data_IF_848119127849
#
_entry.id   IF_848119127849
#
_cell.length_a   1.000
_cell.length_b   1.000
_cell.length_c   1.000
_cell.angle_alpha   90.00
_cell.angle_beta   90.00
_cell.angle_gamma   90.00
#
_symmetry.space_group_name_H-M   'P 1'
#
loop_
_entity.id
_entity.type
_entity.pdbx_description
1 polymer ?
#
# COMPACT_ATOMS: atom_id res chain seq x y z
N UNK A 1 -65.48 -6.11 21.24
CA UNK A 1 -64.57 -4.80 20.33
C UNK A 1 -62.75 -5.63 20.64
N UNK A 2 -62.75 -6.34 19.75
CA UNK A 2 -61.15 -6.50 19.98
C UNK A 2 -60.29 -5.56 19.03
N UNK A 3 -59.61 -4.59 19.32
CA UNK A 3 -58.46 -3.99 18.96
C UNK A 3 -57.10 -4.95 18.66
N UNK A 4 -56.49 -5.45 17.84
CA UNK A 4 -55.49 -5.28 17.15
C UNK A 4 -54.49 -4.45 16.84
N UNK A 5 -53.74 -4.93 17.92
CA UNK A 5 -52.75 -3.65 17.92
C UNK A 5 -51.27 -3.98 17.17
N UNK A 6 -51.14 -3.95 15.73
CA UNK A 6 -50.27 -4.08 14.75
C UNK A 6 -48.76 -3.54 15.23
N UNK A 7 -47.89 -4.72 16.18
CA UNK A 7 -46.71 -4.02 15.70
C UNK A 7 -46.06 -4.14 14.71
N UNK A 8 -45.83 -2.73 14.41
CA UNK A 8 -44.50 -2.39 13.08
C UNK A 8 -43.63 -2.86 13.50
N UNK A 9 -43.17 -4.38 13.17
CA UNK A 9 -41.71 -4.24 13.23
C UNK A 9 -40.26 -3.31 12.35
N UNK A 10 -39.79 -2.77 13.77
CA UNK A 10 -38.63 -2.14 13.36
C UNK A 10 -37.62 -2.80 12.39
N UNK A 11 -37.21 -2.47 11.11
CA UNK A 11 -36.46 -2.68 10.29
C UNK A 11 -34.74 -2.78 11.04
N UNK A 12 -34.37 -3.25 12.02
CA UNK A 12 -32.86 -3.03 12.41
C UNK A 12 -32.51 -3.87 11.24
N UNK A 13 -30.90 -3.40 11.06
CA UNK A 13 -29.61 -2.80 10.85
C UNK A 13 -29.92 -3.30 9.03
N UNK A 14 -30.17 -1.64 8.82
CA UNK A 14 -29.37 -1.37 7.33
C UNK A 14 -27.81 -0.95 7.98
N UNK A 15 -26.57 -1.54 7.95
CA UNK A 15 -25.21 -1.13 8.05
C UNK A 15 -25.16 0.29 7.41
N UNK A 16 -24.96 1.45 7.90
CA UNK A 16 -24.44 2.74 7.37
C UNK A 16 -23.27 2.60 6.76
N UNK A 17 -23.61 2.87 5.34
CA UNK A 17 -23.15 3.16 3.69
C UNK A 17 -21.88 3.62 4.79
N UNK A 18 -20.74 2.93 4.66
CA UNK A 18 -19.09 3.76 4.96
C UNK A 18 -18.85 4.41 3.52
N UNK A 19 -19.37 5.73 2.93
CA UNK A 19 -19.63 6.44 1.96
C UNK A 19 -18.58 7.25 1.85
N UNK A 20 -17.76 7.46 1.30
CA UNK A 20 -16.10 8.20 0.93
C UNK A 20 -16.79 9.78 1.01
N UNK A 21 -16.23 10.52 1.88
CA UNK A 21 -16.27 11.94 1.95
C UNK A 21 -14.61 12.52 1.36
N UNK A 22 -13.66 11.99 1.63
CA UNK A 22 -12.41 12.47 1.33
C UNK A 22 -11.37 11.17 0.74
N UNK A 23 -10.69 11.76 -0.14
CA UNK A 23 -9.23 11.46 -0.47
C UNK A 23 -8.09 12.03 -0.31
N UNK A 24 -6.81 12.14 0.53
CA UNK A 24 -6.09 13.12 0.70
C UNK A 24 -4.86 12.19 -0.42
N UNK A 25 -4.13 12.52 -0.93
CA UNK A 25 -2.87 12.56 -1.21
C UNK A 25 -2.03 13.65 -1.42
N UNK A 26 -0.70 12.75 0.06
CA UNK A 26 0.53 13.92 0.06
C UNK A 26 2.10 13.55 0.13
N UNK A 27 2.49 14.03 -1.09
CA UNK A 27 3.94 13.90 -1.38
C UNK A 27 4.81 14.15 0.19
N UNK A 28 5.72 13.16 0.55
CA UNK A 28 6.75 13.45 1.10
C UNK A 28 7.58 13.27 0.64
N UNK A 29 9.04 13.97 1.53
CA UNK A 29 10.33 13.28 0.97
C UNK A 29 11.06 12.98 2.39
N UNK A 30 12.18 11.87 1.91
CA UNK A 30 13.16 11.46 3.36
C UNK A 30 14.61 11.03 2.89
N UNK A 31 15.20 11.26 3.69
CA UNK A 31 16.70 10.51 3.26
C UNK A 31 17.19 9.24 3.35
N UNK A 32 17.00 8.72 2.36
CA UNK A 32 17.49 7.14 2.30
C UNK A 32 18.55 6.75 1.95
N UNK A 33 19.50 5.97 3.58
CA UNK A 33 20.93 5.69 3.36
C UNK A 33 21.54 4.90 2.80
N UNK A 34 22.53 4.72 2.39
CA UNK A 34 23.47 3.90 2.07
C UNK A 34 22.74 3.03 0.61
N UNK A 35 22.40 4.17 0.00
CA UNK A 35 21.84 4.14 -1.73
C UNK A 35 22.25 5.39 -2.69
N UNK A 36 22.53 4.69 -3.87
CA UNK A 36 22.67 5.90 -5.05
C UNK A 36 21.58 5.70 -5.86
N UNK A 37 21.53 6.84 -7.16
CA UNK A 37 20.92 6.40 -8.03
C UNK A 37 21.67 6.23 -9.35
N UNK A 38 21.42 5.36 -10.18
CA UNK A 38 22.37 5.01 -11.28
C UNK A 38 21.51 5.62 -12.84
N UNK A 39 21.99 6.25 -13.42
CA UNK A 39 21.96 6.89 -14.92
C UNK A 39 20.56 7.17 -13.96
N UNK A 40 19.86 8.09 -15.37
CA UNK A 40 18.55 8.79 -15.67
C UNK A 40 17.43 8.46 -14.89
N UNK A 41 17.56 7.03 -14.49
CA UNK A 41 16.09 6.01 -14.38
C UNK A 41 15.93 5.84 -12.74
N UNK A 42 15.39 5.10 -12.57
CA UNK A 42 14.85 5.05 -10.68
C UNK A 42 15.53 3.79 -10.24
N UNK A 43 16.65 2.95 -10.92
CA UNK A 43 17.74 2.47 -10.55
C UNK A 43 18.27 2.74 -8.80
N UNK A 44 18.24 2.07 -8.44
CA UNK A 44 18.61 2.22 -6.97
C UNK A 44 19.77 0.88 -6.99
N UNK A 45 21.24 1.15 -6.53
CA UNK A 45 22.29 0.83 -6.14
C UNK A 45 22.46 0.72 -4.05
N UNK A 46 23.23 -0.11 -4.02
CA UNK A 46 23.76 -0.07 -2.69
C UNK A 46 24.89 0.94 -2.88
N UNK A 47 25.31 1.80 -2.07
CA UNK A 47 26.47 1.91 -1.73
C UNK A 47 26.80 2.40 0.01
N UNK A 48 27.55 2.42 0.31
CA UNK A 48 27.95 2.63 1.96
C UNK A 48 28.27 4.43 1.83
N UNK A 49 27.34 4.85 2.84
CA UNK A 49 27.66 5.88 3.05
C UNK A 49 27.21 7.21 2.43
N UNK A 50 26.53 6.52 0.81
CA UNK A 50 25.74 7.22 0.31
C UNK A 50 24.04 7.86 0.75
N UNK A 51 23.23 8.81 0.06
CA UNK A 51 21.98 8.97 0.60
C UNK A 51 21.64 9.50 -0.43
N UNK A 52 20.01 9.17 -0.50
CA UNK A 52 19.03 9.81 -1.99
C UNK A 52 18.22 10.30 -1.08
N UNK A 53 17.41 11.43 -1.77
CA UNK A 53 16.47 11.92 -1.37
C UNK A 53 15.15 11.05 -1.80
N UNK A 54 14.71 10.35 -1.62
CA UNK A 54 13.22 9.56 -2.02
C UNK A 54 12.03 10.20 -1.64
N UNK A 55 11.36 10.14 -2.66
CA UNK A 55 9.74 10.55 -1.99
C UNK A 55 9.18 9.47 -2.06
N UNK A 56 7.84 9.42 -1.06
CA UNK A 56 6.88 8.66 -1.32
C UNK A 56 5.38 9.73 -0.93
N UNK A 57 4.84 8.43 -1.48
CA UNK A 57 2.90 8.98 -1.22
C UNK A 57 2.17 8.29 -0.28
N UNK A 58 1.79 9.45 0.52
CA UNK A 58 0.86 9.01 1.93
C UNK A 58 -0.40 9.43 1.21
N UNK A 59 -1.38 8.21 1.62
CA UNK A 59 -3.11 8.24 1.00
C UNK A 59 -3.80 7.96 2.33
N UNK A 60 -4.80 8.71 1.95
CA UNK A 60 -5.70 8.55 3.31
C UNK A 60 -7.42 8.82 2.85
N UNK A 61 -8.19 7.59 2.95
CA UNK A 61 -9.48 7.94 2.49
C UNK A 61 -10.57 7.75 4.19
N UNK A 62 -10.84 8.93 3.86
CA UNK A 62 -12.11 8.90 5.24
C UNK A 62 -13.55 9.05 4.83
N UNK A 63 -14.31 7.92 5.22
CA UNK A 63 -15.72 7.69 5.26
C UNK A 63 -16.55 8.90 6.31
N UNK A 64 -17.79 8.54 6.20
CA UNK A 64 -19.09 9.93 6.44
C UNK A 64 -19.51 9.21 8.02
N UNK A 65 -19.12 7.81 8.74
CA UNK A 65 -19.04 7.40 9.65
C UNK A 65 -17.89 7.36 9.99
N UNK A 66 -16.83 8.22 9.86
CA UNK A 66 -15.37 8.59 10.68
C UNK A 66 -14.82 7.53 10.52
N UNK A 67 -14.66 6.47 9.98
CA UNK A 67 -13.26 5.39 9.61
C UNK A 67 -12.07 6.03 8.64
N UNK A 68 -10.90 6.01 8.25
CA UNK A 68 -10.04 6.26 7.89
C UNK A 68 -9.02 5.50 7.88
N UNK A 69 -8.69 4.66 6.41
CA UNK A 69 -7.94 3.96 5.87
C UNK A 69 -6.57 4.79 5.07
N UNK A 70 -5.26 4.13 5.42
CA UNK A 70 -4.18 5.14 5.30
C UNK A 70 -3.72 3.82 4.31
N UNK A 71 -2.73 4.25 3.29
CA UNK A 71 -1.29 3.47 3.25
C UNK A 71 -0.28 4.36 2.63
N UNK A 72 1.46 3.90 3.22
CA UNK A 72 2.19 4.75 2.29
C UNK A 72 2.78 4.01 1.17
N UNK A 73 2.94 4.21 0.08
CA UNK A 73 3.76 3.82 -0.99
C UNK A 73 4.84 2.96 -0.48
N UNK A 74 4.86 2.02 -1.03
CA UNK A 74 6.10 1.42 -0.82
C UNK A 74 7.44 1.78 -1.63
N UNK A 75 7.54 0.85 -2.99
CA UNK A 75 8.89 1.47 -3.47
C UNK A 75 8.56 2.39 -4.18
N UNK A 76 7.96 2.85 -4.72
CA UNK A 76 7.74 3.84 -6.48
C UNK A 76 6.95 4.81 -5.95
N UNK A 77 7.22 6.05 -5.54
CA UNK A 77 6.54 7.07 -5.55
C UNK A 77 6.83 7.51 -6.98
N UNK A 78 6.69 7.48 -8.28
CA UNK A 78 6.92 8.10 -9.58
C UNK A 78 5.53 9.32 -9.58
N UNK A 79 6.14 9.90 -10.36
CA UNK A 79 4.75 10.93 -11.07
C UNK A 79 3.76 10.44 -11.68
N UNK A 80 4.06 8.79 -12.54
CA UNK A 80 2.86 8.15 -12.93
C UNK A 80 2.09 7.61 -11.93
N UNK A 81 2.91 7.14 -10.84
CA UNK A 81 1.44 6.77 -9.39
C UNK A 81 1.22 7.73 -8.81
N UNK A 82 1.50 8.93 -8.80
CA UNK A 82 0.62 10.03 -8.16
C UNK A 82 -0.59 10.36 -9.29
N UNK A 83 -0.11 10.74 -10.68
CA UNK A 83 -1.10 10.79 -11.65
C UNK A 83 -2.03 9.87 -11.87
N UNK A 84 -1.64 8.95 -11.59
CA UNK A 84 -2.93 7.81 -11.98
C UNK A 84 -4.00 7.73 -10.52
N UNK A 85 -3.46 8.12 -9.37
CA UNK A 85 -4.62 7.88 -8.13
C UNK A 85 -5.02 9.69 -8.22
N UNK A 86 -4.63 10.52 -8.60
CA UNK A 86 -5.58 11.80 -9.07
C UNK A 86 -6.53 11.64 -9.97
N UNK A 87 -6.09 10.71 -10.90
CA UNK A 87 -7.29 10.84 -11.98
C UNK A 87 -7.78 9.71 -11.11
N UNK A 88 -7.81 8.65 -10.36
CA UNK A 88 -8.88 7.67 -10.23
C UNK A 88 -9.68 7.61 -8.86
N UNK A 89 -8.72 8.94 -7.82
CA UNK A 89 -9.40 9.49 -6.75
C UNK A 89 -11.10 10.03 -6.83
N UNK A 90 -11.21 11.04 -7.93
CA UNK A 90 -12.63 11.57 -8.00
C UNK A 90 -13.68 10.24 -8.33
N UNK A 91 -13.19 8.99 -8.71
CA UNK A 91 -14.32 7.97 -8.77
C UNK A 91 -14.89 7.30 -7.53
N UNK A 92 -14.31 7.70 -6.76
CA UNK A 92 -14.00 7.05 -5.19
C UNK A 92 -14.93 7.56 -4.64
N UNK A 93 -15.04 8.93 -4.78
CA UNK A 93 -15.90 9.87 -3.65
C UNK A 93 -17.53 9.38 -4.29
N UNK A 94 -17.91 9.42 -2.83
CA UNK A 94 -19.57 9.19 -2.18
C UNK A 94 -19.93 7.83 -3.05
N UNK A 95 -18.66 6.44 -3.06
CA UNK A 95 -19.05 5.20 -2.95
C UNK A 95 -19.16 4.71 -1.79
N UNK A 96 -19.59 3.55 -1.59
CA UNK A 96 -19.24 2.87 0.09
C UNK A 96 -17.54 2.29 -0.52
N UNK A 97 -16.97 2.41 0.59
CA UNK A 97 -15.73 2.03 0.54
C UNK A 97 -15.57 0.27 1.56
N UNK A 98 -16.71 0.07 1.82
CA UNK A 98 -16.64 -1.31 1.65
C UNK A 98 -17.13 -2.17 0.37
N UNK A 99 -17.35 -2.09 -0.53
CA UNK A 99 -17.87 -2.18 -1.96
C UNK A 99 -16.39 -2.67 -2.65
N UNK A 100 -15.36 -2.56 -2.03
CA UNK A 100 -14.15 -2.65 -2.52
C UNK A 100 -13.76 -3.61 -3.88
N UNK A 101 -14.90 -4.65 -4.02
CA UNK A 101 -14.59 -5.75 -5.16
C UNK A 101 -15.30 -4.77 -6.50
N UNK A 102 -16.52 -4.05 -6.45
CA UNK A 102 -16.91 -3.09 -6.87
C UNK A 102 -15.50 -1.83 -7.41
N UNK A 103 -15.50 -1.49 -6.52
CA UNK A 103 -14.51 -0.17 -6.57
C UNK A 103 -13.10 -1.08 -7.62
N UNK A 104 -12.74 -1.81 -7.20
CA UNK A 104 -11.21 -2.57 -7.91
C UNK A 104 -12.01 -2.39 -9.45
N UNK A 105 -12.83 -3.41 -9.87
CA UNK A 105 -13.35 -3.47 -11.16
C UNK A 105 -13.41 -2.09 -11.90
N UNK A 106 -14.08 -1.10 -11.42
CA UNK A 106 -13.90 0.17 -12.21
C UNK A 106 -12.74 0.85 -12.23
N UNK A 107 -12.16 0.91 -11.18
CA UNK A 107 -10.89 1.68 -11.13
C UNK A 107 -9.48 0.81 -12.47
N UNK A 108 -10.31 -0.51 -12.49
CA UNK A 108 -9.00 -1.35 -13.56
C UNK A 108 -9.56 -1.06 -14.74
N UNK A 109 -11.21 -1.04 -15.09
CA UNK A 109 -11.40 -0.32 -16.34
C UNK A 109 -11.06 1.13 -17.16
N UNK A 110 -11.39 1.77 -15.96
CA UNK A 110 -10.33 3.47 -16.02
C UNK A 110 -9.63 3.63 -16.48
N UNK A 111 -8.26 2.73 -15.58
CA UNK A 111 -6.85 2.31 -15.68
C UNK A 111 -6.41 1.51 -16.69
N UNK A 112 -7.15 0.93 -17.77
CA UNK A 112 -6.82 -0.12 -18.76
C UNK A 112 -5.88 0.18 -19.50
N UNK A 113 -5.82 1.53 -20.12
CA UNK A 113 -4.60 2.43 -20.59
C UNK A 113 -3.31 2.82 -20.34
N UNK A 114 -3.27 2.81 -19.21
CA UNK A 114 -2.20 2.85 -18.29
C UNK A 114 -1.27 1.78 -17.68
N UNK A 115 -0.20 2.15 -16.35
CA UNK A 115 0.46 1.35 -15.82
C UNK A 115 -0.26 0.64 -14.32
N UNK A 116 -1.52 0.87 -14.64
CA UNK A 116 -1.87 0.71 -13.48
C UNK A 116 -1.29 0.95 -11.75
N UNK A 117 -0.52 1.45 -12.19
CA UNK A 117 0.38 1.55 -10.44
C UNK A 117 -0.11 2.75 -9.73
N UNK A 118 -0.86 3.41 -9.57
CA UNK A 118 -1.96 4.00 -9.16
C UNK A 118 -3.36 4.00 -8.65
N UNK A 119 -3.35 2.35 -8.82
CA UNK A 119 -4.55 1.30 -8.35
C UNK A 119 -4.19 0.76 -7.36
N UNK A 120 -3.65 0.14 -7.12
CA UNK A 120 -3.22 -0.77 -6.24
C UNK A 120 -2.74 0.54 -4.36
N UNK A 121 -2.20 1.41 -4.37
CA UNK A 121 -1.58 2.17 -3.16
C UNK A 121 -3.73 2.94 -2.79
N UNK A 122 -4.70 2.74 -3.66
CA UNK A 122 -6.07 3.10 -3.01
C UNK A 122 -6.64 2.23 -2.60
N UNK A 123 -6.27 0.75 -3.39
CA UNK A 123 -7.20 -0.24 -3.25
C UNK A 123 -6.45 -0.67 -1.47
N UNK A 124 -5.11 -0.86 -1.37
CA UNK A 124 -4.44 -0.83 0.30
C UNK A 124 -5.33 0.12 0.83
N UNK A 125 -5.65 1.13 0.76
CA UNK A 125 -5.78 2.37 1.80
C UNK A 125 -7.41 1.37 2.29
N UNK A 126 -8.09 1.30 1.02
CA UNK A 126 -9.68 0.68 1.49
C UNK A 126 -9.46 -0.67 2.27
N UNK A 127 -8.60 -1.77 2.19
CA UNK A 127 -8.32 -2.43 2.82
C UNK A 127 -7.83 -2.19 4.01
N UNK A 128 -7.06 -1.41 4.78
CA UNK A 128 -6.91 -0.62 5.69
C UNK A 128 -7.77 -0.32 6.68
N UNK A 129 -9.12 0.49 6.11
CA UNK A 129 -10.00 0.94 6.55
C UNK A 129 -11.32 -0.17 6.74
N UNK A 130 -11.26 -1.37 5.98
CA UNK A 130 -12.07 -2.14 6.32
C UNK A 130 -11.22 -2.86 7.59
N UNK A 131 -10.31 -2.77 7.76
CA UNK A 131 -9.67 -3.89 8.73
C UNK A 131 -9.91 -2.85 10.15
N UNK A 132 -9.53 -1.65 10.18
CA UNK A 132 -9.71 -0.77 11.20
C UNK A 132 -11.76 -0.59 11.43
N UNK A 133 -12.18 -0.76 10.36
CA UNK A 133 -13.79 -0.39 10.70
C UNK A 133 -14.05 -2.10 11.35
N UNK A 134 -13.61 -3.40 11.00
CA UNK A 134 -14.05 -4.33 11.14
C UNK A 134 -13.66 -5.07 12.64
N UNK A 135 -12.47 -3.99 12.71
CA UNK A 135 -11.43 -4.06 13.89
C UNK A 135 -10.46 -5.19 13.86
N UNK A 136 -10.25 -5.99 12.57
CA UNK A 136 -9.31 -7.14 12.15
C UNK A 136 -8.31 -6.53 11.46
N UNK A 137 -7.33 -7.55 11.27
CA UNK A 137 -6.07 -7.60 10.39
C UNK A 137 -6.55 -8.09 9.03
N UNK A 138 -5.83 -6.99 7.98
CA UNK A 138 -6.23 -7.54 6.89
C UNK A 138 -6.20 -8.91 6.27
N UNK A 139 -4.74 -9.28 6.64
CA UNK A 139 -4.69 -10.97 7.11
C UNK A 139 -5.64 -11.50 7.21
N UNK A 140 -6.63 -11.61 8.54
CA UNK A 140 -7.73 -12.24 9.03
C UNK A 140 -8.84 -11.77 8.21
N UNK A 141 -8.82 -10.52 7.62
CA UNK A 141 -9.85 -10.48 6.42
C UNK A 141 -10.00 -11.03 5.05
N UNK A 142 -8.47 -11.77 4.74
CA UNK A 142 -8.26 -12.49 3.71
C UNK A 142 -8.33 -13.97 3.63
N UNK A 143 -8.79 -14.21 4.98
CA UNK A 143 -9.04 -15.33 5.73
C UNK A 143 -7.52 -16.29 6.32
N UNK A 144 -6.31 -15.68 6.69
CA UNK A 144 -5.59 -15.65 7.76
C UNK A 144 -4.45 -17.08 7.29
N UNK A 145 -4.07 -17.17 6.20
CA UNK A 145 -3.30 -18.79 6.21
C UNK A 145 -2.38 -18.82 6.27
N UNK A 146 -1.85 -17.66 6.47
CA UNK A 146 0.08 -18.08 6.82
C UNK A 146 0.06 -16.92 7.87
N UNK A 147 0.88 -16.78 9.12
CA UNK A 147 1.14 -16.04 10.11
C UNK A 147 2.78 -15.99 9.98
N UNK A 148 3.72 -16.61 9.62
CA UNK A 148 4.74 -16.66 9.03
C UNK A 148 5.08 -16.88 7.24
N UNK A 149 6.19 -15.85 6.93
CA UNK A 149 6.39 -15.59 5.97
C UNK A 149 8.13 -16.11 5.57
N UNK A 150 8.33 -17.31 4.64
CA UNK A 150 9.82 -17.01 4.26
C UNK A 150 10.63 -15.92 3.64
N UNK A 151 11.57 -15.05 4.01
CA UNK A 151 11.98 -13.95 3.45
C UNK A 151 13.64 -14.11 3.08
N UNK A 152 14.01 -13.35 2.13
CA UNK A 152 15.65 -13.47 1.88
C UNK A 152 15.61 -12.49 2.18
N UNK A 153 17.17 -11.76 2.51
CA UNK A 153 18.31 -10.23 2.21
C UNK A 153 17.87 -10.20 0.84
N UNK A 154 17.55 -8.63 0.24
CA UNK A 154 18.18 -8.19 -0.98
C UNK A 154 18.78 -6.98 -1.26
N UNK A 155 20.44 -6.88 -1.65
CA UNK A 155 21.18 -6.15 -2.13
C UNK A 155 20.87 -4.78 -2.82
N UNK A 156 19.44 -5.35 -3.77
CA UNK A 156 19.76 -4.45 -5.18
C UNK A 156 20.74 -4.83 -5.62
N UNK A 157 21.47 -3.91 -7.10
CA UNK A 157 22.06 -4.18 -7.87
C UNK A 157 23.45 -3.69 -6.81
N UNK A 158 24.29 -4.40 -7.22
CA UNK A 158 25.89 -4.27 -6.88
C UNK A 158 26.09 -2.76 -7.17
N UNK A 159 27.14 -2.31 -6.87
CA UNK A 159 28.21 -1.14 -7.61
C UNK A 159 29.70 -1.79 -7.87
N UNK A 160 29.96 -1.44 -8.96
CA UNK A 160 31.46 -1.82 -8.96
C UNK A 160 32.54 -1.13 -8.56
N UNK A 161 32.38 -0.42 -8.00
CA UNK A 161 33.11 0.96 -7.63
C UNK A 161 33.68 0.90 -6.11
N UNK A 162 32.61 0.72 -5.00
CA UNK A 162 32.29 1.23 -4.10
C UNK A 162 31.57 0.48 -2.75
N UNK A 163 30.92 -0.74 -3.09
CA UNK A 163 29.90 -1.18 -1.84
C UNK A 163 30.52 -2.52 -2.32
N UNK A 164 29.07 -3.42 -2.88
CA UNK A 164 29.11 -5.09 -3.26
C UNK A 164 29.84 -5.06 -4.47
N UNK A 165 31.36 -4.89 -4.46
CA UNK A 165 32.20 -4.83 -5.95
C UNK A 165 32.82 -5.66 -6.03
N UNK A 166 32.99 -6.71 -4.93
CA UNK A 166 33.92 -8.27 -5.22
C UNK A 166 32.92 -9.08 -4.81
N UNK A 167 33.38 -10.72 -5.34
CA UNK A 167 33.31 -11.66 -4.12
C UNK A 167 33.10 -11.87 -3.16
N UNK A 168 34.13 -11.24 -2.49
CA UNK A 168 34.14 -11.12 -1.38
C UNK A 168 33.35 -10.54 -0.57
N UNK A 169 33.07 -8.99 -0.67
CA UNK A 169 32.24 -7.83 -0.07
C UNK A 169 30.95 -8.67 -0.42
N UNK A 170 30.14 -9.38 -1.13
CA UNK A 170 29.19 -10.06 -1.13
C UNK A 170 28.95 -11.08 -0.25
N UNK A 171 30.64 -11.89 -0.16
CA UNK A 171 30.02 -13.32 0.78
C UNK A 171 30.53 -12.51 2.00
N UNK A 172 31.14 -11.96 2.88
CA UNK A 172 30.49 -10.83 3.65
C UNK A 172 29.31 -10.09 3.78
N UNK A 173 28.90 -9.78 3.43
CA UNK A 173 27.99 -9.17 3.35
C UNK A 173 26.46 -10.45 3.39
N UNK A 174 26.75 -11.79 3.03
CA UNK A 174 25.57 -12.42 2.67
C UNK A 174 25.59 -13.15 4.18
N UNK A 175 26.87 -13.57 5.25
CA UNK A 175 27.46 -13.88 6.57
C UNK A 175 26.69 -12.48 7.33
N UNK A 176 26.74 -11.51 7.44
CA UNK A 176 26.07 -10.89 8.06
C UNK A 176 24.80 -10.61 8.25
N UNK A 177 24.09 -11.22 6.86
CA UNK A 177 22.17 -10.99 6.63
C UNK A 177 22.03 -12.49 7.39
N UNK A 178 23.29 -13.39 7.19
CA UNK A 178 22.77 -14.85 7.59
C UNK A 178 22.65 -14.75 9.84
N UNK A 179 23.83 -13.59 9.96
CA UNK A 179 23.66 -13.24 11.24
C UNK A 179 22.56 -12.90 12.13
N UNK A 180 22.02 -12.38 11.07
CA UNK A 180 21.03 -11.42 11.34
C UNK A 180 19.27 -11.98 11.34
N UNK A 181 19.92 -13.93 10.96
CA UNK A 181 18.67 -14.41 10.62
C UNK A 181 18.05 -14.55 9.63
N UNK A 182 18.68 -14.00 8.46
CA UNK A 182 17.83 -14.11 7.47
C UNK A 182 18.63 -15.55 6.50
N UNK A 183 17.74 -16.58 5.84
CA UNK A 183 18.20 -18.03 5.34
C UNK A 183 18.45 -18.37 4.02
N UNK A 184 18.00 -17.09 3.40
CA UNK A 184 18.06 -16.52 1.86
C UNK A 184 19.07 -15.29 1.45
N UNK A 185 19.44 -15.14 0.15
CA UNK A 185 20.13 -14.15 0.12
C UNK A 185 19.81 -14.00 -1.55
N UNK A 186 19.77 -12.21 -2.02
CA UNK A 186 19.61 -12.45 -3.18
C UNK A 186 20.70 -11.00 -3.77
#
# INVERSE_FOLDING_TARGET
SHGSKTQTKNRKGVTPMSRIISIEIVDFQFDSPNKERIGVGQLITYKKGASIRATKNAIAITTEDGHRGEYVTNWVASPATRGEMDMLAPFMIGRNALAREEIYDDLKREIRQWSGMGHGPLDIALWDLAGKKYNASISELLGGYRNRLPVYASTYLGDDKTGLNCKEAYAEFAEQCYELGFRAYK
#
